data_IF_879487219841
#
_entry.id   IF_879487219841
#
_cell.length_a   1.000
_cell.length_b   1.000
_cell.length_c   1.000
_cell.angle_alpha   90.00
_cell.angle_beta   90.00
_cell.angle_gamma   90.00
#
_symmetry.space_group_name_H-M   'P 1'
#
loop_
_entity.id
_entity.type
_entity.pdbx_description
1 polymer ?
#
# COMPACT_ATOMS: atom_id res chain seq x y z
N UNK A 1 73.12 43.15 -49.22
CA UNK A 1 72.00 43.52 -48.65
C UNK A 1 71.93 42.48 -47.44
N UNK A 2 72.08 43.04 -45.94
CA UNK A 2 71.56 42.29 -44.62
C UNK A 2 72.63 40.70 -45.20
N UNK A 3 73.60 40.10 -44.41
CA UNK A 3 74.10 40.04 -43.18
C UNK A 3 73.84 39.32 -41.86
N UNK A 4 74.57 39.05 -41.16
CA UNK A 4 74.72 37.60 -40.13
C UNK A 4 73.45 37.11 -39.58
N UNK A 5 73.67 36.24 -38.54
CA UNK A 5 74.88 35.01 -38.53
C UNK A 5 73.98 33.72 -37.48
N UNK A 6 74.82 32.96 -37.22
CA UNK A 6 75.04 31.54 -36.62
C UNK A 6 73.80 31.06 -35.14
N UNK A 7 73.63 30.32 -35.70
CA UNK A 7 73.55 29.89 -33.76
C UNK A 7 73.23 28.16 -33.97
N UNK A 8 74.61 27.46 -33.43
CA UNK A 8 74.58 25.97 -33.01
C UNK A 8 73.65 25.88 -31.21
N UNK A 9 72.72 25.18 -31.04
CA UNK A 9 72.43 24.17 -29.96
C UNK A 9 71.50 23.49 -29.96
N UNK A 10 72.51 22.24 -29.83
CA UNK A 10 71.72 21.09 -29.58
C UNK A 10 71.50 21.40 -27.48
N UNK A 11 70.98 20.76 -26.76
CA UNK A 11 69.76 19.31 -26.97
C UNK A 11 68.25 19.89 -26.06
N UNK A 12 67.83 18.66 -26.38
CA UNK A 12 66.87 18.23 -24.88
C UNK A 12 66.11 17.66 -25.09
N UNK A 13 66.35 16.37 -24.42
CA UNK A 13 65.09 15.07 -24.78
C UNK A 13 64.22 15.91 -23.05
N UNK A 14 62.92 15.36 -23.82
CA UNK A 14 62.17 14.90 -22.21
C UNK A 14 61.49 13.36 -22.74
N UNK A 15 61.95 12.55 -22.12
CA UNK A 15 61.61 11.34 -21.18
C UNK A 15 60.50 12.10 -19.81
N UNK A 16 59.11 11.43 -19.86
CA UNK A 16 58.24 11.57 -18.60
C UNK A 16 57.15 12.11 -19.38
N UNK A 17 55.67 11.21 -19.32
CA UNK A 17 54.63 10.94 -18.73
C UNK A 17 53.76 9.91 -19.18
N UNK A 18 53.84 8.61 -18.87
CA UNK A 18 52.81 7.66 -19.41
C UNK A 18 52.33 6.35 -18.21
N UNK A 19 52.63 7.58 -17.05
CA UNK A 19 51.93 6.36 -15.84
C UNK A 19 50.90 7.15 -15.36
N UNK A 20 49.51 7.80 -15.66
CA UNK A 20 48.83 8.08 -15.16
C UNK A 20 47.19 8.35 -15.82
N UNK A 21 47.33 7.01 -16.41
CA UNK A 21 45.82 6.37 -17.18
C UNK A 21 45.52 5.25 -16.43
N UNK A 22 45.81 4.94 -15.18
CA UNK A 22 45.39 3.83 -14.46
C UNK A 22 44.04 3.49 -13.22
N UNK A 23 43.96 4.97 -12.79
CA UNK A 23 42.76 5.26 -11.19
C UNK A 23 41.82 5.49 -11.81
N UNK A 24 41.23 5.61 -12.53
CA UNK A 24 39.92 6.63 -13.06
C UNK A 24 38.86 5.89 -13.08
N UNK A 25 38.86 4.12 -12.71
CA UNK A 25 38.12 3.62 -13.63
C UNK A 25 37.24 2.61 -12.01
N UNK A 26 37.89 2.68 -10.57
CA UNK A 26 36.97 2.57 -9.63
C UNK A 26 36.25 2.71 -8.92
N UNK A 27 35.98 4.14 -9.47
CA UNK A 27 35.30 4.93 -8.52
C UNK A 27 33.36 4.58 -9.00
N UNK A 28 32.89 3.87 -10.08
CA UNK A 28 31.96 3.71 -10.13
C UNK A 28 31.05 2.54 -9.78
N UNK A 29 31.56 1.84 -9.29
CA UNK A 29 31.29 0.63 -8.67
C UNK A 29 30.37 0.52 -7.24
N UNK A 30 30.95 1.86 -6.71
CA UNK A 30 30.86 1.65 -5.16
C UNK A 30 29.54 2.84 -5.22
N UNK A 31 28.07 2.31 -4.41
CA UNK A 31 27.08 3.30 -3.95
C UNK A 31 26.18 3.74 -5.21
N UNK A 32 25.40 2.60 -5.65
CA UNK A 32 24.13 3.04 -6.40
C UNK A 32 23.16 2.00 -5.43
N UNK A 33 23.57 2.45 -3.85
CA UNK A 33 22.17 2.25 -2.75
C UNK A 33 21.15 2.73 -2.79
N UNK A 34 20.43 2.57 -3.79
CA UNK A 34 18.98 2.80 -4.17
C UNK A 34 18.37 2.92 -2.77
N UNK A 35 18.24 3.79 -1.52
CA UNK A 35 18.06 3.68 -0.86
C UNK A 35 16.39 3.71 -0.91
N UNK A 36 15.49 2.32 -0.96
CA UNK A 36 14.27 2.11 -1.31
C UNK A 36 13.79 3.15 -0.27
N UNK A 37 12.89 4.07 -0.42
CA UNK A 37 12.60 4.63 0.69
C UNK A 37 11.38 4.32 1.45
N UNK A 38 11.08 4.35 2.82
CA UNK A 38 10.19 3.47 3.48
C UNK A 38 9.30 4.63 3.67
N UNK A 39 7.50 4.13 3.67
CA UNK A 39 6.54 4.70 3.84
C UNK A 39 6.58 5.37 5.33
N UNK A 40 6.74 6.54 5.25
CA UNK A 40 6.32 6.96 6.83
C UNK A 40 4.61 6.40 7.49
N UNK A 41 5.41 6.02 8.73
CA UNK A 41 4.15 5.79 9.57
C UNK A 41 2.82 6.63 9.79
N UNK A 42 3.20 7.75 9.59
CA UNK A 42 1.70 9.03 9.42
C UNK A 42 1.58 8.72 7.81
N UNK A 43 2.28 8.44 6.77
CA UNK A 43 1.53 7.84 5.45
C UNK A 43 0.70 6.78 5.72
N UNK A 44 1.07 5.74 6.48
CA UNK A 44 0.38 4.28 6.90
C UNK A 44 -1.18 4.67 7.34
N UNK A 45 -0.69 5.68 8.34
CA UNK A 45 -1.78 5.89 9.35
C UNK A 45 -2.79 6.90 8.61
N UNK A 46 -2.75 7.63 7.58
CA UNK A 46 -3.37 8.51 6.61
C UNK A 46 -3.93 7.76 5.68
N UNK A 47 -3.55 6.59 4.77
CA UNK A 47 -3.70 5.50 4.12
C UNK A 47 -5.07 4.61 4.63
N UNK A 48 -4.72 4.16 6.17
CA UNK A 48 -5.77 3.76 6.63
C UNK A 48 -7.13 4.06 6.94
N UNK A 49 -6.63 5.90 7.59
CA UNK A 49 -7.90 6.69 7.57
C UNK A 49 -8.98 6.83 6.67
N UNK A 50 -7.99 7.40 5.70
CA UNK A 50 -8.75 7.65 4.58
C UNK A 50 -9.71 6.52 3.69
N UNK A 51 -8.74 5.35 3.21
CA UNK A 51 -9.58 3.79 3.33
C UNK A 51 -10.75 3.22 3.84
N UNK A 52 -10.26 3.71 5.98
CA UNK A 52 -11.80 3.55 6.59
C UNK A 52 -12.79 4.44 5.98
N UNK A 53 -12.38 5.69 5.84
CA UNK A 53 -14.23 6.93 5.58
C UNK A 53 -13.92 6.28 4.05
N UNK A 54 -13.88 5.94 2.86
CA UNK A 54 -14.08 5.29 1.57
C UNK A 54 -14.68 4.14 2.18
N UNK A 55 -14.45 3.17 2.82
CA UNK A 55 -15.26 2.35 3.22
C UNK A 55 -16.57 2.15 3.71
N UNK A 56 -16.56 3.48 4.73
CA UNK A 56 -17.93 3.42 5.79
C UNK A 56 -18.57 4.01 4.72
N UNK A 57 -18.33 4.92 3.53
CA UNK A 57 -19.48 5.53 2.71
C UNK A 57 -19.50 4.61 1.58
N UNK A 58 -18.91 3.91 1.33
CA UNK A 58 -19.23 2.72 0.37
C UNK A 58 -20.07 1.82 0.72
N UNK A 59 -19.79 1.29 1.99
CA UNK A 59 -20.99 0.86 3.15
C UNK A 59 -22.13 0.93 2.87
N UNK A 60 -22.22 2.00 3.56
CA UNK A 60 -23.72 3.11 3.22
C UNK A 60 -24.26 3.05 2.06
N UNK A 61 -23.76 3.64 0.49
CA UNK A 61 -24.03 3.35 -0.17
C UNK A 61 -24.78 2.24 -0.96
N UNK A 62 -24.14 0.75 -0.19
CA UNK A 62 -24.21 -0.46 -0.57
C UNK A 62 -25.79 -1.44 0.04
N UNK A 63 -25.25 -0.49 1.73
CA UNK A 63 -26.50 -0.65 2.49
C UNK A 63 -28.03 -0.44 1.81
N UNK A 64 -27.25 0.97 1.41
CA UNK A 64 -29.07 1.69 1.22
C UNK A 64 -29.22 1.37 -0.45
N UNK A 65 -28.46 0.75 -1.21
CA UNK A 65 -28.84 -0.16 -2.24
C UNK A 65 -29.66 -0.92 -2.30
N UNK A 66 -29.18 -1.71 -1.30
CA UNK A 66 -29.52 -3.50 -0.85
C UNK A 66 -30.96 -3.12 -0.40
N UNK A 67 -31.41 -2.60 0.41
CA UNK A 67 -32.70 -1.76 0.45
C UNK A 67 -33.45 -1.49 -0.27
N UNK A 68 -33.11 -0.36 -0.95
CA UNK A 68 -34.09 -0.29 -2.50
C UNK A 68 -34.17 -1.47 -3.22
N UNK A 69 -33.04 -2.20 -3.71
CA UNK A 69 -33.41 -3.26 -4.44
C UNK A 69 -34.03 -4.53 -3.94
N UNK A 70 -33.97 -4.78 -3.03
CA UNK A 70 -34.06 -6.31 -2.42
C UNK A 70 -35.07 -6.01 -1.67
N UNK A 71 -35.48 -4.86 -0.84
CA UNK A 71 -36.69 -4.88 -0.26
C UNK A 71 -36.73 -5.30 1.22
N UNK A 72 -35.59 -6.15 1.90
CA UNK A 72 -35.33 -7.53 2.83
C UNK A 72 -35.03 -6.46 3.89
N UNK A 73 -35.80 -6.19 4.50
CA UNK A 73 -35.40 -5.91 6.13
C UNK A 73 -34.13 -6.72 6.50
N UNK A 74 -33.04 -6.84 6.47
CA UNK A 74 -31.51 -8.21 6.40
C UNK A 74 -31.65 -7.87 7.74
N UNK A 75 -32.35 -8.96 8.81
CA UNK A 75 -32.24 -9.28 10.15
C UNK A 75 -30.69 -9.92 10.58
N UNK A 76 -29.89 -9.48 10.31
CA UNK A 76 -28.57 -10.11 11.60
C UNK A 76 -28.73 -10.60 12.94
N UNK A 77 -28.54 -12.06 13.28
CA UNK A 77 -28.82 -12.53 14.53
C UNK A 77 -27.56 -11.96 14.62
N UNK A 78 -27.29 -10.68 15.74
CA UNK A 78 -26.21 -10.65 16.79
C UNK A 78 -25.82 -11.77 17.83
N UNK A 79 -26.67 -12.20 18.44
CA UNK A 79 -26.76 -12.83 19.66
C UNK A 79 -27.99 -13.82 19.36
N UNK A 80 -27.85 -14.99 20.43
CA UNK A 80 -29.14 -15.49 20.75
C UNK A 80 -30.64 -14.55 20.85
N UNK A 81 -31.20 -14.45 20.05
CA UNK A 81 -32.85 -13.78 20.67
C UNK A 81 -32.64 -12.14 19.99
N UNK A 82 -31.42 -11.70 19.27
CA UNK A 82 -31.07 -10.28 19.34
C UNK A 82 -30.90 -10.39 17.67
N UNK A 83 -31.41 -9.23 16.43
CA UNK A 83 -31.75 -9.18 15.34
C UNK A 83 -31.37 -7.72 15.36
N UNK A 84 -29.98 -7.41 14.78
CA UNK A 84 -29.76 -6.13 14.23
C UNK A 84 -30.68 -6.08 12.40
N UNK A 85 -31.42 -4.90 12.31
CA UNK A 85 -31.88 -4.27 10.89
C UNK A 85 -30.46 -4.03 10.26
N UNK A 86 -30.42 -4.24 9.27
CA UNK A 86 -29.33 -3.64 8.47
C UNK A 86 -29.82 -2.74 7.43
N UNK A 87 -30.76 -2.31 7.85
CA UNK A 87 -31.85 -0.85 7.13
C UNK A 87 -31.35 0.15 7.87
N UNK A 88 -31.24 -0.21 9.19
CA UNK A 88 -31.15 0.99 9.86
C UNK A 88 -29.41 1.05 10.63
N UNK A 89 -28.28 0.69 9.85
CA UNK A 89 -27.49 0.46 10.24
C UNK A 89 -26.52 2.04 10.87
N UNK A 90 -26.82 1.96 11.79
CA UNK A 90 -26.36 3.19 12.85
C UNK A 90 -25.10 3.54 12.16
N UNK A 91 -24.41 4.32 11.95
CA UNK A 91 -23.14 5.53 11.41
C UNK A 91 -22.05 4.71 12.00
N UNK A 92 -22.35 4.48 13.99
CA UNK A 92 -21.58 4.08 14.86
C UNK A 92 -21.11 2.69 14.79
N UNK A 93 -22.36 1.89 14.58
CA UNK A 93 -21.79 0.37 14.41
C UNK A 93 -21.10 0.29 12.88
N UNK A 94 -21.32 0.96 11.93
CA UNK A 94 -20.56 0.37 10.32
C UNK A 94 -19.13 0.94 11.20
N UNK A 95 -18.73 2.37 12.04
CA UNK A 95 -17.61 2.45 12.19
C UNK A 95 -17.00 1.57 13.32
N UNK A 96 -17.78 0.81 14.22
CA UNK A 96 -17.13 -0.23 14.76
C UNK A 96 -16.82 -1.05 13.79
N UNK A 97 -17.43 -1.34 13.05
CA UNK A 97 -16.92 -2.89 12.31
C UNK A 97 -15.48 -2.30 11.36
N UNK A 98 -15.51 -1.24 10.89
CA UNK A 98 -14.80 -0.67 9.87
C UNK A 98 -13.61 -0.42 10.24
N UNK A 99 -13.40 0.49 11.35
CA UNK A 99 -12.02 1.02 12.31
C UNK A 99 -11.40 0.07 12.73
N UNK A 100 -11.72 -1.36 13.25
CA UNK A 100 -10.21 -1.77 13.97
C UNK A 100 -9.93 -2.61 12.52
N UNK A 101 -10.68 -3.39 11.24
CA UNK A 101 -9.86 -3.66 10.38
C UNK A 101 -8.98 -2.51 9.33
N UNK A 102 -9.24 -1.41 9.58
CA UNK A 102 -8.27 -0.08 8.80
C UNK A 102 -7.23 -0.15 10.16
N UNK A 103 -7.10 -0.19 11.56
CA UNK A 103 -6.00 0.18 12.13
C UNK A 103 -5.16 -1.19 11.92
N UNK A 104 -6.26 -2.49 12.08
CA UNK A 104 -5.25 -3.99 11.99
C UNK A 104 -4.31 -3.66 10.57
N UNK A 105 -5.04 -3.63 8.97
CA UNK A 105 -4.40 -3.42 7.86
C UNK A 105 -3.39 -2.46 8.09
N UNK A 106 -3.44 -1.11 8.53
CA UNK A 106 -2.37 -0.26 8.51
C UNK A 106 -0.85 -0.74 9.77
N UNK A 107 -1.44 -1.69 10.62
CA UNK A 107 -0.37 -2.13 11.59
C UNK A 107 0.27 -3.51 10.52
N UNK A 108 -0.20 -4.31 9.98
CA UNK A 108 0.18 -5.56 8.74
C UNK A 108 1.12 -5.12 8.17
N UNK A 109 0.96 -3.95 7.39
CA UNK A 109 1.43 -2.85 6.09
C UNK A 109 2.69 -2.17 6.92
N UNK A 110 2.33 -1.51 7.70
CA UNK A 110 3.80 -1.32 8.19
C UNK A 110 4.70 -2.14 9.32
N UNK A 111 4.19 -3.42 9.60
CA UNK A 111 5.11 -4.39 9.60
C UNK A 111 5.99 -4.86 8.52
N UNK A 112 4.77 -5.29 7.18
CA UNK A 112 5.41 -5.87 5.66
C UNK A 112 6.68 -4.74 5.35
N UNK A 113 6.26 -3.46 5.45
CA UNK A 113 7.33 -2.23 5.20
C UNK A 113 8.65 -2.70 5.34
N UNK A 114 8.99 -3.28 7.11
CA UNK A 114 10.34 -3.34 7.67
C UNK A 114 11.00 -4.32 7.32
N UNK A 115 9.71 -5.61 6.63
CA UNK A 115 10.25 -7.10 7.02
C UNK A 115 10.71 -7.85 5.20
N UNK A 116 9.99 -6.75 4.65
CA UNK A 116 9.99 -7.38 2.98
C UNK A 116 10.44 -6.40 2.16
N UNK A 117 11.16 -6.94 0.36
CA UNK A 117 11.55 -5.66 0.08
C UNK A 117 10.63 -5.61 -0.77
N UNK A 118 9.19 -6.31 -1.04
CA UNK A 118 8.40 -6.23 -1.48
C UNK A 118 6.55 -6.01 -1.15
N UNK A 119 6.58 -5.08 -0.22
CA UNK A 119 5.51 -5.03 0.61
C UNK A 119 4.32 -4.91 0.52
N UNK A 120 3.98 -4.06 -0.69
CA UNK A 120 2.65 -3.85 -1.63
C UNK A 120 2.58 -5.33 -2.14
N UNK A 121 3.30 -6.30 -2.17
CA UNK A 121 2.64 -7.43 -2.94
C UNK A 121 2.14 -8.35 -1.78
N UNK A 122 3.30 -8.58 -0.70
CA UNK A 122 3.02 -9.13 0.60
C UNK A 122 1.56 -8.82 0.94
N UNK A 123 1.16 -7.51 1.09
CA UNK A 123 0.18 -7.22 1.86
C UNK A 123 -1.16 -7.52 1.33
N UNK A 124 -1.15 -7.61 -0.14
CA UNK A 124 -1.99 -7.83 -0.84
C UNK A 124 -2.31 -9.67 -0.44
N UNK A 125 -1.51 -10.16 -0.83
CA UNK A 125 -1.75 -11.73 -0.46
C UNK A 125 -2.27 -11.94 0.81
N UNK A 126 -1.68 -11.26 1.73
CA UNK A 126 -2.06 -11.37 3.30
C UNK A 126 -3.41 -10.86 3.41
N UNK A 127 -3.71 -9.60 2.65
CA UNK A 127 -5.10 -9.72 2.83
C UNK A 127 -6.33 -10.30 2.43
N UNK A 128 -5.49 -10.42 0.95
CA UNK A 128 -6.62 -11.73 0.31
C UNK A 128 -7.03 -12.87 1.17
N UNK A 129 -5.44 -13.93 1.70
CA UNK A 129 -5.65 -14.63 2.51
C UNK A 129 -6.88 -14.62 3.96
N UNK A 130 -6.54 -12.83 4.66
CA UNK A 130 -7.34 -12.81 5.71
C UNK A 130 -8.53 -13.08 5.27
N UNK A 131 -9.16 -12.36 4.29
CA UNK A 131 -10.47 -11.92 3.82
C UNK A 131 -11.19 -12.95 3.31
N UNK A 132 -10.73 -14.24 2.59
CA UNK A 132 -11.01 -15.77 2.52
C UNK A 132 -10.98 -16.41 3.96
N UNK A 133 -10.14 -16.21 4.99
CA UNK A 133 -10.53 -16.73 5.98
C UNK A 133 -11.77 -16.20 6.71
N UNK A 134 -12.16 -15.03 7.05
CA UNK A 134 -12.88 -13.92 7.79
C UNK A 134 -14.41 -14.57 6.59
N UNK A 135 -14.65 -14.75 5.83
CA UNK A 135 -15.63 -15.40 4.92
C UNK A 135 -16.41 -16.00 5.81
N UNK A 136 -15.35 -17.64 5.98
CA UNK A 136 -16.41 -18.42 6.71
C UNK A 136 -17.57 -17.72 8.19
N UNK A 137 -17.02 -17.19 8.70
CA UNK A 137 -17.90 -15.68 9.42
C UNK A 137 -19.50 -15.78 8.95
N UNK A 138 -19.43 -14.66 8.23
CA UNK A 138 -20.53 -14.88 6.89
C UNK A 138 -21.31 -15.78 6.60
N UNK A 139 -20.73 -16.95 5.79
CA UNK A 139 -20.89 -17.73 5.27
C UNK A 139 -21.48 -18.84 6.31
N UNK A 140 -21.29 -18.95 7.84
CA UNK A 140 -22.15 -20.08 8.60
C UNK A 140 -23.57 -19.28 9.28
N UNK A 141 -23.42 -18.14 8.74
CA UNK A 141 -24.85 -17.39 9.73
C UNK A 141 -25.85 -18.60 8.74
N UNK A 142 -27.03 -18.31 9.58
CA UNK A 142 -28.69 -19.09 9.53
C UNK A 142 -29.28 -18.22 8.57
N UNK A 143 -28.93 -17.20 7.80
CA UNK A 143 -29.79 -16.20 6.99
C UNK A 143 -29.75 -16.37 5.73
N UNK A 144 -30.86 -16.14 4.84
CA UNK A 144 -31.14 -15.66 3.47
C UNK A 144 -30.00 -15.85 2.64
N UNK A 145 -29.78 -16.67 1.58
CA UNK A 145 -28.50 -16.47 0.13
C UNK A 145 -27.92 -15.20 -0.28
N UNK A 146 -29.34 -14.34 -0.87
CA UNK A 146 -29.37 -12.91 -0.72
C UNK A 146 -28.36 -11.81 0.35
N UNK A 147 -28.84 -12.03 1.74
CA UNK A 147 -28.29 -11.58 2.88
C UNK A 147 -26.96 -11.71 3.02
N UNK A 148 -26.44 -12.89 3.31
CA UNK A 148 -24.86 -13.97 2.62
C UNK A 148 -24.18 -12.92 2.22
N UNK A 149 -25.02 -12.68 0.45
CA UNK A 149 -24.11 -12.17 -0.38
C UNK A 149 -23.71 -10.60 -0.47
N UNK A 150 -24.75 -10.27 0.20
CA UNK A 150 -24.93 -8.67 0.67
C UNK A 150 -23.51 -8.31 1.56
N UNK A 151 -23.57 -9.21 2.37
CA UNK A 151 -22.43 -9.38 3.89
C UNK A 151 -21.26 -9.48 2.99
N UNK A 152 -21.01 -10.72 2.14
CA UNK A 152 -19.74 -10.68 1.37
C UNK A 152 -19.00 -9.79 0.88
N UNK A 153 -20.30 -8.71 -0.03
CA UNK A 153 -19.90 -7.90 -0.90
C UNK A 153 -19.56 -6.71 0.23
N UNK A 154 -19.96 -5.90 1.37
CA UNK A 154 -19.62 -5.11 2.04
C UNK A 154 -18.25 -5.22 2.20
N UNK A 155 -17.82 -6.75 3.10
CA UNK A 155 -16.74 -7.00 3.13
C UNK A 155 -15.46 -6.89 2.34
N UNK A 156 -16.02 -7.14 1.13
CA UNK A 156 -14.63 -7.10 -0.27
C UNK A 156 -14.51 -5.69 -0.33
N UNK A 157 -16.10 -4.87 -0.28
CA UNK A 157 -15.68 -3.32 -0.63
C UNK A 157 -15.27 -2.87 0.96
N UNK A 158 -15.28 -3.30 1.51
CA UNK A 158 -14.22 -2.70 2.81
C UNK A 158 -12.92 -2.79 2.73
N UNK A 159 -12.25 -4.19 2.41
CA UNK A 159 -11.16 -4.86 2.41
C UNK A 159 -10.40 -4.06 1.31
N UNK A 160 -11.16 -4.05 0.10
CA UNK A 160 -10.76 -3.18 -1.66
C UNK A 160 -10.54 -1.81 -0.58
N UNK A 161 -11.04 -1.51 -0.20
CA UNK A 161 -11.13 0.46 -0.12
C UNK A 161 -9.62 0.86 1.11
N UNK A 162 -9.93 -0.02 2.12
CA UNK A 162 -8.73 0.26 3.35
C UNK A 162 -6.92 -0.40 2.23
N UNK A 163 -7.21 -1.65 1.96
CA UNK A 163 -6.09 -2.20 1.06
C UNK A 163 -6.34 -1.13 -0.07
N UNK A 164 -6.18 -0.70 -1.00
CA UNK A 164 -5.98 0.46 -2.66
C UNK A 164 -5.62 1.53 -1.25
N UNK A 165 -6.73 1.98 -0.56
CA UNK A 165 -5.71 3.19 0.01
C UNK A 165 -4.32 3.44 0.89
N UNK A 166 -4.20 2.72 1.53
CA UNK A 166 -3.23 2.24 2.40
C UNK A 166 -1.87 2.25 0.85
N UNK A 167 -2.17 1.51 0.07
CA UNK A 167 -0.83 1.22 -1.51
C UNK A 167 -1.07 2.31 -2.03
N UNK A 168 -2.04 3.22 -2.01
CA UNK A 168 -1.68 4.46 -2.62
C UNK A 168 -1.17 5.71 -2.16
N UNK A 169 -1.58 5.84 -0.63
CA UNK A 169 -0.89 6.82 0.19
C UNK A 169 0.52 6.34 0.74
N UNK A 170 0.59 5.17 1.07
CA UNK A 170 1.80 4.79 1.30
C UNK A 170 2.83 4.68 0.14
N UNK A 171 3.31 4.64 -0.93
CA UNK A 171 4.19 5.08 -1.88
C UNK A 171 4.75 6.31 -1.46
N UNK A 172 6.08 5.50 -1.33
CA UNK A 172 7.32 7.13 -1.10
C UNK A 172 6.87 7.60 -2.22
N UNK A 173 7.35 9.06 -1.81
CA UNK A 173 7.27 10.20 -3.04
C UNK A 173 8.62 9.97 -3.56
N UNK A 174 8.89 10.12 -4.48
CA UNK A 174 9.84 9.92 -5.60
C UNK A 174 10.71 11.03 -5.77
#
# INVERSE_FOLDING_TARGET
MYQYPRHDTEPAHPERDDERDHEADEGHLMADTTLVARPTLGRIALGAAVGAAIALGVDALLVAAFDAILRVDPHVPLQPGSTIDLVAVDPVQLAWAVVPSAIGAGVVYGVLSRLTARPGRAFVVVAAIVFLLFLGGPASLPIPASEKAALVVLHLATAISIVAAILALARPSR
#
